data_IF_585495212741
#
_entry.id   IF_585495212741
#
_cell.length_a   1.000
_cell.length_b   1.000
_cell.length_c   1.000
_cell.angle_alpha   90.00
_cell.angle_beta   90.00
_cell.angle_gamma   90.00
#
_symmetry.space_group_name_H-M   'P 1'
#
loop_
_entity.id
_entity.type
_entity.pdbx_description
1 polymer ?
#
# COMPACT_ATOMS: atom_id res chain seq x y z
N UNK A 1 3.67 3.01 -11.40
CA UNK A 1 3.41 1.71 -11.49
C UNK A 1 2.52 1.38 -10.33
N UNK A 2 2.01 1.96 -9.38
CA UNK A 2 1.14 2.26 -8.38
C UNK A 2 1.15 0.44 -6.91
N UNK A 3 2.50 0.67 -6.73
CA UNK A 3 3.61 0.53 -5.65
C UNK A 3 3.97 1.51 -4.89
N UNK A 4 4.09 0.91 -3.68
CA UNK A 4 5.13 1.78 -2.72
C UNK A 4 6.17 1.40 -2.60
N UNK A 5 7.59 2.48 -2.61
CA UNK A 5 9.00 2.15 -2.78
C UNK A 5 9.58 2.79 -1.39
N UNK A 6 10.37 2.18 -0.69
CA UNK A 6 11.10 2.84 0.63
C UNK A 6 11.54 4.33 -0.29
N UNK A 7 11.58 5.60 0.40
CA UNK A 7 12.47 6.52 0.23
C UNK A 7 14.21 6.36 0.90
N UNK A 8 14.66 7.43 1.19
CA UNK A 8 15.98 7.16 1.60
C UNK A 8 15.65 6.66 3.17
N UNK A 9 16.23 6.02 3.70
CA UNK A 9 15.92 5.20 5.19
C UNK A 9 16.88 5.77 6.10
N UNK A 10 16.45 6.41 7.17
CA UNK A 10 16.90 6.73 8.46
C UNK A 10 18.67 6.10 9.08
N UNK A 11 18.48 4.47 8.89
CA UNK A 11 18.92 3.78 9.01
C UNK A 11 19.88 3.09 8.08
N UNK A 12 20.84 2.67 8.17
CA UNK A 12 21.67 2.19 7.44
C UNK A 12 21.04 0.63 6.90
N UNK A 13 20.03 0.97 6.20
CA UNK A 13 19.61 -0.38 5.34
C UNK A 13 19.52 -0.22 3.80
N UNK A 14 19.08 -1.38 3.28
CA UNK A 14 19.18 -1.47 2.03
C UNK A 14 18.18 -2.29 1.36
N UNK A 15 17.01 -1.71 1.24
CA UNK A 15 15.75 -2.39 0.40
C UNK A 15 16.32 -2.68 -1.09
N UNK A 16 15.32 -4.33 -1.10
CA UNK A 16 15.81 -5.33 -2.11
C UNK A 16 14.65 -6.01 -2.41
N UNK A 17 14.39 -6.57 -4.10
CA UNK A 17 13.26 -6.99 -3.79
C UNK A 17 12.47 -6.36 -4.54
N UNK A 18 10.89 -7.10 -4.16
CA UNK A 18 9.69 -6.40 -4.68
C UNK A 18 9.35 -5.32 -3.45
N UNK A 19 9.75 -5.30 -2.61
CA UNK A 19 9.66 -3.78 -1.45
C UNK A 19 10.49 -3.14 -1.87
N UNK A 20 11.27 -2.91 -3.17
CA UNK A 20 11.98 -1.97 -4.02
C UNK A 20 11.53 -1.88 -5.29
N UNK A 21 10.66 -2.50 -5.41
CA UNK A 21 9.58 -2.30 -6.86
C UNK A 21 10.32 -2.96 -8.31
N UNK A 22 11.31 -3.99 -7.82
CA UNK A 22 11.68 -5.37 -8.56
C UNK A 22 10.67 -6.42 -7.86
N UNK A 23 10.22 -6.90 -9.32
CA UNK A 23 9.97 -7.65 -9.30
C UNK A 23 9.76 -9.13 -10.21
N UNK A 24 10.68 -9.13 -11.02
CA UNK A 24 11.25 -10.51 -12.17
C UNK A 24 12.37 -11.25 -11.08
N UNK A 25 12.08 -12.11 -10.87
CA UNK A 25 13.50 -12.80 -10.23
C UNK A 25 14.95 -12.68 -9.92
N UNK A 26 14.94 -12.81 -11.85
CA UNK A 26 16.50 -12.45 -12.57
C UNK A 26 17.13 -10.85 -11.93
N UNK A 27 16.02 -10.17 -12.08
CA UNK A 27 16.32 -8.39 -12.00
C UNK A 27 16.41 -8.34 -10.56
N UNK A 28 15.67 -9.51 -9.38
CA UNK A 28 16.07 -9.33 -8.01
C UNK A 28 17.26 -9.97 -7.33
N UNK A 29 17.58 -11.04 -7.77
CA UNK A 29 18.89 -11.86 -8.11
C UNK A 29 20.50 -11.14 -8.14
N UNK A 30 19.87 -9.91 -9.83
CA UNK A 30 21.34 -9.17 -9.79
C UNK A 30 21.05 -7.97 -8.70
N UNK A 31 19.91 -7.65 -8.77
CA UNK A 31 20.04 -6.54 -8.08
C UNK A 31 20.74 -6.58 -6.23
N UNK A 32 20.23 -7.58 -5.74
CA UNK A 32 20.73 -8.37 -4.38
C UNK A 32 21.99 -8.39 -4.28
N UNK A 33 22.38 -9.44 -5.81
CA UNK A 33 24.22 -9.59 -5.73
C UNK A 33 24.77 -8.03 -5.97
N UNK A 34 23.80 -7.13 -6.42
CA UNK A 34 24.50 -5.60 -6.62
C UNK A 34 24.75 -5.02 -5.37
N UNK A 35 23.97 -4.98 -4.48
CA UNK A 35 23.63 -3.87 -3.45
C UNK A 35 24.25 -4.88 -2.23
N UNK A 36 24.58 -5.90 -2.02
CA UNK A 36 24.97 -6.79 -0.79
C UNK A 36 26.62 -6.72 -1.34
N UNK A 37 27.24 -6.58 -2.30
CA UNK A 37 28.19 -6.39 -3.06
C UNK A 37 28.96 -5.03 -2.62
N UNK A 38 27.88 -4.15 -2.51
CA UNK A 38 28.31 -2.50 -2.28
C UNK A 38 28.70 -2.74 -0.84
N UNK A 39 27.73 -3.63 -0.22
CA UNK A 39 27.96 -3.25 1.57
C UNK A 39 29.00 -4.00 2.15
N UNK A 40 28.97 -5.42 1.07
CA UNK A 40 30.43 -6.03 1.84
C UNK A 40 31.52 -5.05 1.79
N UNK A 41 31.68 -4.27 0.51
CA UNK A 41 32.81 -3.28 0.46
C UNK A 41 33.13 -1.85 1.72
N UNK A 42 32.16 -1.95 2.16
CA UNK A 42 32.34 -1.07 3.46
C UNK A 42 32.46 -1.88 4.93
N UNK A 43 32.89 -3.18 4.98
CA UNK A 43 33.04 -4.13 5.10
C UNK A 43 34.30 -5.03 5.51
N UNK A 44 35.11 -4.67 5.07
CA UNK A 44 36.37 -5.61 4.68
C UNK A 44 37.19 -6.17 3.97
N UNK A 45 36.69 -5.26 2.11
CA UNK A 45 37.39 -5.50 1.40
C UNK A 45 36.93 -6.90 0.56
N UNK A 46 35.82 -7.69 1.25
CA UNK A 46 34.98 -8.54 0.72
C UNK A 46 34.39 -8.57 -0.25
N UNK A 47 35.01 -9.15 -1.76
CA UNK A 47 33.94 -9.52 -2.83
C UNK A 47 33.40 -10.27 -3.24
N UNK A 48 31.87 -10.68 -3.22
CA UNK A 48 31.38 -11.72 -3.32
C UNK A 48 31.65 -12.04 -4.66
N UNK A 49 31.84 -13.61 -5.30
CA UNK A 49 31.81 -14.49 -6.70
C UNK A 49 30.66 -13.95 -6.91
N UNK A 50 30.37 -13.28 -8.61
CA UNK A 50 29.27 -13.45 -9.17
C UNK A 50 28.70 -14.84 -10.10
N UNK A 51 27.84 -14.97 -9.20
CA UNK A 51 27.16 -16.32 -9.48
C UNK A 51 25.59 -15.56 -10.20
N UNK A 52 25.36 -16.15 -11.73
CA UNK A 52 24.72 -16.00 -12.44
C UNK A 52 23.91 -17.69 -12.06
N UNK A 53 22.14 -16.84 -11.43
CA UNK A 53 21.53 -18.17 -11.66
C UNK A 53 20.57 -18.26 -13.00
N UNK A 54 20.10 -19.27 -13.64
CA UNK A 54 19.60 -19.43 -14.56
C UNK A 54 17.95 -18.99 -14.49
N UNK A 55 17.33 -18.16 -14.60
CA UNK A 55 15.92 -18.13 -14.29
C UNK A 55 15.35 -18.79 -15.75
N UNK A 56 13.94 -19.11 -15.77
CA UNK A 56 13.39 -19.16 -17.14
C UNK A 56 12.89 -17.48 -17.15
N UNK A 57 12.50 -17.21 -18.58
CA UNK A 57 12.29 -16.00 -18.60
C UNK A 57 10.70 -16.04 -18.30
N UNK A 58 10.54 -14.62 -17.26
CA UNK A 58 8.76 -14.32 -17.15
C UNK A 58 8.41 -13.89 -17.97
N UNK A 59 7.43 -13.63 -18.51
CA UNK A 59 6.72 -12.66 -19.41
C UNK A 59 5.94 -11.75 -18.44
N UNK A 60 6.26 -10.30 -19.09
CA UNK A 60 5.49 -9.27 -18.01
C UNK A 60 4.77 -8.74 -19.18
N UNK A 61 3.45 -9.47 -18.36
CA UNK A 61 2.20 -9.07 -18.62
C UNK A 61 2.02 -7.56 -18.45
N UNK A 62 2.44 -6.84 -19.74
CA UNK A 62 1.86 -5.08 -19.05
C UNK A 62 0.44 -4.73 -19.63
N UNK A 63 -0.04 -5.49 -18.06
CA UNK A 63 -1.57 -5.32 -18.27
C UNK A 63 -1.79 -3.63 -17.46
N UNK A 64 -2.36 -3.14 -18.02
CA UNK A 64 -3.37 -1.63 -17.59
C UNK A 64 -4.16 -2.12 -16.13
N UNK A 65 -3.31 -1.31 -15.12
CA UNK A 65 -4.72 -1.32 -13.99
C UNK A 65 -5.43 -0.52 -14.10
N UNK A 66 -6.71 -1.83 -13.60
CA UNK A 66 -8.09 -1.28 -13.63
C UNK A 66 -8.34 -0.91 -12.14
N UNK A 67 -8.69 0.10 -11.89
CA UNK A 67 -8.92 1.00 -10.83
C UNK A 67 -10.82 1.21 -10.47
N UNK A 68 -11.25 0.77 -11.44
CA UNK A 68 -12.40 0.53 -11.56
C UNK A 68 -12.78 -0.85 -12.23
N UNK A 69 -13.99 -1.43 -11.82
CA UNK A 69 -14.40 -2.96 -12.31
C UNK A 69 -15.52 -2.43 -13.51
N UNK A 70 -15.46 -2.46 -14.22
CA UNK A 70 -16.85 -1.40 -15.96
C UNK A 70 -17.90 -2.60 -15.19
N UNK A 71 -19.35 -1.90 -14.66
CA UNK A 71 -20.24 -2.88 -14.39
C UNK A 71 -20.75 -2.81 -16.11
N UNK A 72 -20.86 -4.14 -16.15
CA UNK A 72 -21.83 -4.67 -17.45
C UNK A 72 -23.39 -3.90 -17.66
N UNK A 73 -23.67 -3.55 -16.81
CA UNK A 73 -25.36 -2.50 -16.16
C UNK A 73 -25.40 -1.40 -16.10
N UNK A 74 -25.24 -0.27 -17.16
CA UNK A 74 -24.97 0.93 -16.70
C UNK A 74 -26.27 1.47 -15.81
N UNK A 75 -26.87 0.68 -15.35
CA UNK A 75 -28.55 1.43 -14.93
C UNK A 75 -28.29 2.23 -13.73
N UNK A 76 -26.90 3.09 -13.25
CA UNK A 76 -27.13 3.72 -12.03
C UNK A 76 -26.89 2.93 -10.59
N UNK A 77 -27.03 1.82 -10.36
CA UNK A 77 -27.75 0.93 -9.55
C UNK A 77 -26.59 0.07 -9.02
N UNK A 78 -25.59 0.30 -9.79
CA UNK A 78 -24.23 -0.75 -9.08
C UNK A 78 -23.32 0.33 -8.69
N UNK A 79 -22.51 0.00 -7.45
CA UNK A 79 -21.78 0.70 -6.31
C UNK A 79 -21.00 -0.29 -6.94
N UNK A 80 -19.33 0.72 -6.85
CA UNK A 80 -18.04 0.43 -6.81
C UNK A 80 -17.41 0.51 -5.72
N UNK A 81 -17.77 -0.19 -4.41
CA UNK A 81 -16.38 -0.11 -3.27
C UNK A 81 -15.22 0.25 -3.66
N UNK A 82 -14.54 1.07 -2.80
CA UNK A 82 -13.24 1.24 -3.09
C UNK A 82 -12.99 1.10 -1.63
N UNK A 83 -12.99 1.71 -0.40
CA UNK A 83 -13.37 1.64 1.12
C UNK A 83 -14.69 0.15 1.31
N UNK A 84 -14.34 -1.20 1.72
CA UNK A 84 -15.32 -1.80 2.37
C UNK A 84 -15.68 -1.64 3.70
N UNK A 85 -14.82 -0.80 4.58
CA UNK A 85 -15.18 -0.84 6.00
C UNK A 85 -15.39 0.71 6.15
N UNK A 86 -15.61 1.54 4.93
CA UNK A 86 -16.43 2.99 5.43
C UNK A 86 -17.31 3.11 4.59
N UNK A 87 -17.69 1.66 3.59
CA UNK A 87 -18.31 2.10 2.21
C UNK A 87 -18.53 3.02 1.12
N UNK A 88 -17.03 3.47 1.20
CA UNK A 88 -17.21 4.35 0.12
C UNK A 88 -16.65 3.87 -1.07
N UNK A 89 -17.37 4.39 -2.25
CA UNK A 89 -17.86 4.24 -3.73
C UNK A 89 -16.47 4.64 -4.36
N UNK A 90 -16.37 4.67 -5.46
CA UNK A 90 -15.98 5.72 -6.65
C UNK A 90 -16.74 6.81 -6.72
N UNK A 91 -17.98 6.53 -6.73
CA UNK A 91 -19.10 7.86 -6.48
C UNK A 91 -19.04 8.88 -6.13
N UNK A 92 -18.26 8.65 -4.31
CA UNK A 92 -18.29 9.66 -3.51
C UNK A 92 -16.80 10.05 -3.65
N UNK A 93 -15.64 9.44 -4.33
CA UNK A 93 -14.48 10.11 -4.50
C UNK A 93 -14.54 10.86 -5.83
N UNK A 94 -15.82 10.64 -7.00
CA UNK A 94 -15.98 11.75 -8.44
C UNK A 94 -17.02 13.17 -7.02
N UNK A 95 -17.79 12.72 -6.38
CA UNK A 95 -18.49 13.99 -5.86
C UNK A 95 -17.53 14.93 -4.84
N UNK A 96 -16.67 14.10 -4.32
CA UNK A 96 -15.55 15.06 -3.42
C UNK A 96 -14.69 15.76 -4.93
N UNK A 97 -14.59 14.88 -5.67
CA UNK A 97 -13.58 16.31 -6.60
C UNK A 97 -14.42 17.12 -7.61
N UNK A 98 -15.37 17.06 -7.22
CA UNK A 98 -16.71 17.84 -8.36
C UNK A 98 -16.81 19.24 -7.67
N UNK A 99 -17.20 18.94 -6.21
CA UNK A 99 -16.85 19.54 -5.19
C UNK A 99 -15.61 20.36 -5.38
N UNK A 100 -14.91 20.25 -5.75
CA UNK A 100 -13.36 21.11 -5.46
C UNK A 100 -12.21 20.16 -4.74
N UNK A 101 -12.59 19.19 -4.00
CA UNK A 101 -11.33 19.00 -3.09
C UNK A 101 -10.42 18.02 -3.77
N UNK A 102 -9.26 18.72 -4.47
CA UNK A 102 -8.11 17.98 -5.03
C UNK A 102 -6.88 18.01 -4.42
N UNK A 103 -6.79 17.99 -2.78
CA UNK A 103 -5.94 16.88 -2.41
C UNK A 103 -6.57 15.94 -1.75
N UNK A 104 -5.50 14.62 -2.04
CA UNK A 104 -5.94 13.34 -1.13
C UNK A 104 -6.11 13.71 0.42
N UNK A 105 -5.73 14.29 0.93
CA UNK A 105 -6.09 14.22 2.67
C UNK A 105 -7.26 15.34 2.55
N UNK A 106 -7.97 15.89 2.09
CA UNK A 106 -9.37 16.49 1.88
C UNK A 106 -10.28 15.35 1.40
N UNK A 107 -10.05 14.92 0.05
CA UNK A 107 -10.83 13.45 -0.72
C UNK A 107 -11.12 12.65 0.69
N UNK A 108 -9.93 12.43 1.53
CA UNK A 108 -9.82 11.15 2.24
C UNK A 108 -10.76 11.70 3.69
N UNK A 109 -10.73 13.22 4.31
CA UNK A 109 -11.61 13.17 5.38
C UNK A 109 -13.10 14.10 4.39
N UNK A 110 -13.23 13.85 3.18
CA UNK A 110 -14.93 13.93 2.32
C UNK A 110 -15.40 13.15 2.64
N UNK A 111 -14.52 11.87 2.36
CA UNK A 111 -15.54 10.73 2.21
C UNK A 111 -15.28 9.42 2.99
N UNK A 112 -14.48 9.82 4.34
CA UNK A 112 -13.75 9.15 5.39
C UNK A 112 -13.23 7.78 4.37
N UNK A 113 -12.68 7.77 3.52
CA UNK A 113 -11.60 6.31 2.53
C UNK A 113 -10.21 6.58 3.57
N UNK A 114 -9.97 5.18 3.93
CA UNK A 114 -8.71 5.01 4.98
C UNK A 114 -8.61 5.86 6.29
N UNK A 115 -10.24 5.74 6.61
CA UNK A 115 -10.15 5.87 8.04
C UNK A 115 -10.61 5.20 9.40
N UNK A 116 -10.63 4.33 8.55
CA UNK A 116 -10.83 2.65 9.41
C UNK A 116 -9.94 2.36 9.99
N UNK A 117 -10.20 0.88 10.59
CA UNK A 117 -9.07 0.18 11.91
C UNK A 117 -8.10 -0.24 10.50
N UNK A 118 -8.05 -0.23 9.51
CA UNK A 118 -6.80 -0.65 8.54
C UNK A 118 -6.23 0.57 7.97
N UNK A 119 -6.56 1.77 8.14
CA UNK A 119 -6.08 3.06 8.11
C UNK A 119 -5.37 3.12 6.20
N UNK A 120 -6.45 2.35 5.80
CA UNK A 120 -6.54 2.66 4.42
C UNK A 120 -5.32 1.41 3.47
N UNK A 121 -5.03 0.42 4.53
CA UNK A 121 -4.12 -0.61 3.58
C UNK A 121 -4.26 -1.05 2.50
N UNK A 122 -5.92 -1.60 2.42
CA UNK A 122 -6.77 -2.13 1.56
C UNK A 122 -7.60 -0.99 0.02
N UNK A 123 -7.23 0.70 0.71
CA UNK A 123 -8.32 1.29 -0.20
C UNK A 123 -7.39 2.40 -0.70
N UNK A 124 -6.34 2.68 -0.08
CA UNK A 124 -5.34 4.40 -0.46
C UNK A 124 -5.12 4.03 -1.78
N UNK A 125 -3.97 2.89 -2.02
CA UNK A 125 -3.59 2.54 -3.41
C UNK A 125 -4.99 2.82 -5.01
N UNK A 126 -6.01 2.10 -4.64
CA UNK A 126 -6.96 2.21 -5.41
C UNK A 126 -7.54 3.51 -5.38
N UNK A 127 -7.91 3.92 -4.57
CA UNK A 127 -8.72 5.47 -4.45
C UNK A 127 -7.60 6.94 -5.19
N UNK A 128 -6.32 6.50 -5.18
CA UNK A 128 -5.46 7.22 -5.93
C UNK A 128 -5.20 6.98 -7.06
N UNK A 129 -5.32 5.54 -7.39
CA UNK A 129 -5.09 5.25 -9.02
C UNK A 129 -6.52 6.00 -9.58
N UNK A 130 -8.28 5.95 -8.91
CA UNK A 130 -9.49 6.72 -9.46
C UNK A 130 -9.09 8.28 -9.47
N UNK A 131 -8.68 8.78 -8.96
CA UNK A 131 -8.39 10.24 -8.46
C UNK A 131 -7.23 10.47 -9.76
N UNK A 132 -6.05 9.91 -9.60
CA UNK A 132 -5.55 9.94 -11.36
C UNK A 132 -5.58 9.95 -12.41
N UNK A 133 -7.04 9.32 -12.76
CA UNK A 133 -7.74 8.75 -13.69
C UNK A 133 -8.62 10.11 -14.18
N UNK A 134 -9.13 10.47 -13.37
CA UNK A 134 -10.08 11.82 -13.22
C UNK A 134 -9.35 12.70 -12.94
N UNK A 135 -8.26 12.60 -12.64
CA UNK A 135 -7.65 14.31 -12.33
C UNK A 135 -6.88 14.54 -13.95
N UNK A 136 -6.13 13.46 -14.08
CA UNK A 136 -5.48 13.22 -15.20
C UNK A 136 -3.83 13.30 -14.58
N UNK A 137 -3.62 13.72 -13.27
CA UNK A 137 -2.42 13.94 -12.61
C UNK A 137 -1.87 12.09 -12.44
N UNK A 138 -0.43 12.05 -12.69
CA UNK A 138 0.45 10.93 -12.09
C UNK A 138 0.31 10.95 -10.58
N UNK A 139 -0.02 9.52 -10.11
CA UNK A 139 0.21 9.14 -8.83
C UNK A 139 0.57 9.66 -7.48
N UNK A 140 2.25 9.68 -8.53
CA UNK A 140 3.08 10.51 -7.61
C UNK A 140 3.49 11.78 -7.47
N UNK A 141 2.50 12.32 -8.11
CA UNK A 141 1.81 13.78 -7.96
C UNK A 141 0.85 14.25 -6.74
N UNK A 142 0.01 12.40 -6.51
CA UNK A 142 -1.00 13.69 -5.91
C UNK A 142 -0.69 13.00 -4.61
N UNK A 143 0.24 12.91 -4.03
CA UNK A 143 0.83 12.33 -2.32
C UNK A 143 0.06 11.15 -1.95
N UNK A 144 0.74 11.06 -0.71
CA UNK A 144 -0.05 9.66 -0.24
C UNK A 144 -1.18 10.20 1.19
N UNK A 145 -1.54 9.59 1.79
CA UNK A 145 -2.77 9.45 3.12
C UNK A 145 -2.00 9.66 4.05
N UNK A 146 -1.77 10.61 5.01
CA UNK A 146 -1.45 10.38 6.35
C UNK A 146 -2.17 9.34 6.82
N UNK A 147 -1.07 8.44 7.52
CA UNK A 147 -1.91 7.31 8.98
C UNK A 147 -1.88 8.09 9.92
N UNK A 148 -2.83 7.52 10.88
CA UNK A 148 -3.30 7.97 11.89
C UNK A 148 -2.34 6.83 12.97
N UNK A 149 -1.79 7.36 14.23
CA UNK A 149 -1.32 6.08 15.13
C UNK A 149 -2.88 5.46 16.06
N UNK A 150 -2.91 4.43 16.64
CA UNK A 150 -2.09 3.45 16.21
C UNK A 150 -2.53 2.84 14.48
N UNK A 151 -0.75 3.02 13.76
CA UNK A 151 -0.81 2.52 12.81
C UNK A 151 -1.33 0.64 11.92
N UNK A 152 -1.06 0.00 12.90
CA UNK A 152 -1.21 -1.72 13.18
C UNK A 152 -2.32 -1.00 14.81
N UNK A 153 -3.64 -2.14 14.22
CA UNK A 153 -4.41 -2.32 15.87
C UNK A 153 -4.11 -2.61 16.46
N UNK A 154 -3.91 -2.34 18.01
CA UNK A 154 -3.88 -2.74 18.84
C UNK A 154 -4.96 -3.42 20.14
N UNK A 155 -4.94 -4.25 20.49
CA UNK A 155 -5.68 -5.33 21.66
C UNK A 155 -5.39 -4.17 22.57
N UNK A 156 -6.90 -4.21 23.65
CA UNK A 156 -7.03 -3.92 24.72
C UNK A 156 -5.82 -4.70 26.01
N UNK A 157 -5.88 -6.20 25.89
CA UNK A 157 -4.91 -7.51 26.22
C UNK A 157 -3.57 -6.89 25.77
N UNK A 158 -3.05 -6.15 24.63
CA UNK A 158 -1.86 -5.77 24.46
C UNK A 158 -1.35 -4.73 25.97
N UNK A 159 -2.46 -4.14 25.42
CA UNK A 159 -2.48 -2.54 26.55
C UNK A 159 -2.47 -2.71 27.71
N UNK A 160 -3.18 -3.53 28.30
CA UNK A 160 -3.44 -3.85 29.50
C UNK A 160 -2.45 -4.62 30.34
N UNK A 161 -1.49 -5.48 29.84
CA UNK A 161 -0.19 -5.86 29.62
C UNK A 161 -0.77 -7.81 30.80
N UNK A 162 0.65 -8.27 31.50
CA UNK A 162 0.33 -9.48 32.10
C UNK A 162 0.01 -9.47 33.53
N UNK A 163 -0.42 -8.09 34.65
CA UNK A 163 -1.19 -7.86 35.48
C UNK A 163 -2.65 -8.41 35.40
N UNK A 164 -3.08 -8.84 33.95
CA UNK A 164 -4.47 -8.73 34.49
C UNK A 164 -4.85 -10.48 34.62
N UNK A 165 -3.89 -11.23 34.44
CA UNK A 165 -3.93 -12.97 34.41
C UNK A 165 -4.63 -13.14 33.36
N UNK A 166 -6.01 -13.54 33.76
CA UNK A 166 -7.21 -14.48 33.42
C UNK A 166 -8.32 -13.42 32.67
N UNK A 167 -8.42 -12.12 33.52
CA UNK A 167 -8.84 -10.90 32.92
C UNK A 167 -8.30 -10.80 31.45
N UNK A 168 -6.93 -11.11 30.77
CA UNK A 168 -6.72 -10.59 29.74
C UNK A 168 -7.75 -10.57 28.09
N UNK A 169 -8.54 -11.87 28.38
CA UNK A 169 -9.55 -11.57 27.22
C UNK A 169 -10.66 -12.06 28.05
N UNK A 170 -11.68 -10.89 28.50
CA UNK A 170 -12.99 -11.01 28.43
C UNK A 170 -13.76 -11.55 27.49
N UNK A 171 -14.24 -12.43 28.10
CA UNK A 171 -15.86 -12.92 26.90
C UNK A 171 -16.76 -11.82 27.51
N UNK A 172 -17.01 -11.10 26.58
CA UNK A 172 -18.57 -10.44 26.23
C UNK A 172 -20.00 -11.42 26.35
N UNK A 173 -20.14 -11.69 26.94
CA UNK A 173 -21.67 -12.68 27.29
C UNK A 173 -22.89 -11.70 26.87
N UNK A 174 -23.65 -11.46 25.82
CA UNK A 174 -24.72 -10.64 25.60
C UNK A 174 -26.23 -11.29 26.86
N UNK A 175 -26.93 -10.47 27.37
CA UNK A 175 -27.65 -10.49 28.38
C UNK A 175 -28.68 -11.56 27.70
#
# INVERSE_FOLDING_TARGET
DGVFVPNQPFQNNVSIGSCNGTFLLNDILDETYEKINNTLKDFENYTLKPQKYKTQPEKINNHKHAWTIPSPKRNGKTKMFIDLQNDVTEKDIKIALSEGFQSIEHVKRYTTTGMATDQGKTSNVNALGIISEITKKQISNLGTTTFRLPYTPVTFGALAGRHIKEFFDLERKTP
#
